data_IF_630502097452
#
_entry.id   IF_630502097452
#
_cell.length_a   1.000
_cell.length_b   1.000
_cell.length_c   1.000
_cell.angle_alpha   90.00
_cell.angle_beta   90.00
_cell.angle_gamma   90.00
#
_symmetry.space_group_name_H-M   'P 1'
#
loop_
_entity.id
_entity.type
_entity.pdbx_description
1 polymer ?
#
# COMPACT_ATOMS: atom_id res chain seq x y z
N UNK A 1 1.34 1.00 -0.76
CA UNK A 1 1.43 1.42 -2.28
C UNK A 1 1.01 2.99 -2.30
N UNK A 2 0.18 3.26 -1.03
CA UNK A 2 -0.64 4.41 -0.62
C UNK A 2 0.29 5.04 -0.49
N UNK A 3 0.16 6.30 -0.87
CA UNK A 3 1.09 7.69 -0.39
C UNK A 3 0.02 8.49 0.75
N UNK A 4 -1.12 8.42 0.12
CA UNK A 4 -1.87 8.95 1.44
C UNK A 4 -3.20 7.94 1.22
N UNK A 5 -4.44 7.98 2.15
CA UNK A 5 -5.69 7.34 2.65
C UNK A 5 -6.84 8.59 2.94
N UNK A 6 -8.00 8.08 1.85
CA UNK A 6 -9.39 8.37 2.44
C UNK A 6 -10.20 7.64 2.94
N UNK A 7 -10.59 7.70 4.18
CA UNK A 7 -11.23 6.88 5.37
C UNK A 7 -12.82 8.08 5.38
N UNK A 8 -13.39 6.55 4.33
CA UNK A 8 -14.75 6.78 4.33
C UNK A 8 -15.45 6.32 5.60
N UNK A 9 -16.10 7.40 6.42
CA UNK A 9 -17.29 6.85 7.41
C UNK A 9 -18.38 7.28 6.99
N UNK A 10 -19.43 6.17 7.48
CA UNK A 10 -21.01 6.96 7.22
C UNK A 10 -21.37 7.30 8.91
N UNK A 11 -21.80 8.43 8.54
CA UNK A 11 -22.51 9.51 9.42
C UNK A 11 -23.42 8.93 10.14
N UNK A 12 -24.85 7.96 9.36
CA UNK A 12 -25.57 6.93 10.04
C UNK A 12 -25.36 5.87 10.66
N UNK A 13 -24.01 5.51 10.22
CA UNK A 13 -23.47 4.06 10.69
C UNK A 13 -22.36 4.14 12.04
N UNK A 14 -21.48 5.44 12.14
CA UNK A 14 -20.54 5.55 13.08
C UNK A 14 -19.35 5.16 12.65
N UNK A 15 -18.05 4.41 13.65
CA UNK A 15 -16.72 3.48 12.89
C UNK A 15 -17.38 2.16 13.54
N UNK A 16 -17.27 1.56 12.45
CA UNK A 16 -17.74 0.19 11.66
C UNK A 16 -16.04 -0.73 12.57
N UNK A 17 -16.49 -2.14 13.26
CA UNK A 17 -14.90 -3.04 12.94
C UNK A 17 -14.50 -2.82 11.90
N UNK A 18 -14.55 -2.79 10.53
CA UNK A 18 -14.04 -2.87 9.16
C UNK A 18 -12.86 -1.07 9.31
N UNK A 19 -13.68 -0.12 9.37
CA UNK A 19 -13.03 0.98 9.64
C UNK A 19 -11.98 0.99 10.54
N UNK A 20 -12.17 0.29 11.94
CA UNK A 20 -10.73 0.35 12.47
C UNK A 20 -9.60 -0.93 12.50
N UNK A 21 -9.86 -2.17 11.44
CA UNK A 21 -9.14 -2.57 10.47
C UNK A 21 -8.28 -2.04 9.73
N UNK A 22 -8.87 -1.10 8.65
CA UNK A 22 -8.19 -0.41 7.91
C UNK A 22 -7.07 0.92 8.35
N UNK A 23 -7.75 1.41 9.52
CA UNK A 23 -6.81 2.34 10.55
C UNK A 23 -5.80 1.59 11.08
N UNK A 24 -6.22 0.18 11.57
CA UNK A 24 -5.15 -0.10 12.06
C UNK A 24 -3.37 -0.87 10.75
N UNK A 25 -4.00 -1.78 9.46
CA UNK A 25 -3.28 -1.78 8.57
C UNK A 25 -3.26 -0.55 7.77
N UNK A 26 -3.52 0.74 7.68
CA UNK A 26 -2.75 1.75 6.97
C UNK A 26 -1.78 2.05 8.18
N UNK A 27 -1.39 2.41 9.36
CA UNK A 27 -0.60 2.08 10.69
C UNK A 27 0.72 1.20 9.97
N UNK A 28 -0.05 -0.08 9.99
CA UNK A 28 0.88 -0.98 9.51
C UNK A 28 1.75 -1.05 8.45
N UNK A 29 1.33 -0.41 7.50
CA UNK A 29 1.91 -0.12 6.01
C UNK A 29 2.41 1.06 6.03
N UNK A 30 2.26 1.75 6.52
CA UNK A 30 2.78 3.02 7.28
C UNK A 30 2.47 4.03 6.07
N UNK A 31 0.91 4.21 6.19
CA UNK A 31 0.43 5.44 5.25
C UNK A 31 0.97 6.78 5.80
N UNK A 32 1.09 7.76 5.41
CA UNK A 32 2.01 9.00 6.06
C UNK A 32 0.76 9.99 6.19
N UNK A 33 0.20 9.76 5.79
CA UNK A 33 -1.01 10.88 5.70
C UNK A 33 -2.71 10.16 5.87
N UNK A 34 -4.00 10.55 6.47
CA UNK A 34 -5.16 10.40 6.55
C UNK A 34 -5.71 11.20 6.20
N UNK A 35 -6.97 11.68 5.12
CA UNK A 35 -7.62 12.68 4.81
C UNK A 35 -9.55 11.60 5.82
N UNK A 36 -10.29 12.50 6.14
CA UNK A 36 -11.26 11.25 6.58
C UNK A 36 -12.67 12.47 5.81
N UNK A 37 -13.49 11.63 5.43
CA UNK A 37 -14.48 11.74 4.50
C UNK A 37 -15.92 11.47 5.17
N UNK A 38 -16.78 11.80 5.99
CA UNK A 38 -17.97 11.75 6.61
C UNK A 38 -19.20 11.67 5.79
N UNK A 39 -19.56 10.32 5.20
CA UNK A 39 -20.49 10.25 4.00
C UNK A 39 -21.63 10.27 4.61
N UNK A 40 -23.07 9.91 3.73
CA UNK A 40 -24.24 10.06 3.88
C UNK A 40 -24.78 11.13 4.96
N UNK A 41 -24.16 12.21 5.15
CA UNK A 41 -24.99 12.94 5.46
C UNK A 41 -26.15 13.46 5.37
N UNK A 42 -26.62 13.50 4.36
CA UNK A 42 -28.18 13.51 3.13
C UNK A 42 -29.22 12.59 4.52
N UNK A 43 -28.66 11.39 4.97
CA UNK A 43 -29.20 10.73 5.68
C UNK A 43 -29.39 10.80 7.20
N UNK A 44 -29.06 11.93 7.63
CA UNK A 44 -29.03 12.30 9.23
C UNK A 44 -29.53 13.82 9.33
N UNK A 45 -30.55 13.34 9.80
CA UNK A 45 -31.23 15.39 10.45
C UNK A 45 -30.24 15.90 11.39
N UNK A 46 -29.63 15.47 12.39
CA UNK A 46 -29.51 15.28 13.82
C UNK A 46 -27.61 15.93 13.68
N UNK A 47 -27.90 17.23 13.92
CA UNK A 47 -26.48 17.41 13.91
C UNK A 47 -25.21 16.94 15.14
N UNK A 48 -26.08 16.65 16.18
CA UNK A 48 -25.41 16.22 17.73
C UNK A 48 -25.05 14.83 17.32
N UNK A 49 -26.07 14.21 16.72
CA UNK A 49 -24.97 12.79 16.25
C UNK A 49 -23.82 12.57 15.51
N UNK A 50 -23.86 13.48 13.99
CA UNK A 50 -22.69 13.83 13.21
C UNK A 50 -21.77 14.55 14.26
N UNK A 51 -22.06 15.74 15.12
CA UNK A 51 -20.50 15.44 16.00
C UNK A 51 -19.88 14.45 16.84
N UNK A 52 -20.52 13.83 17.39
CA UNK A 52 -20.71 12.25 18.12
C UNK A 52 -19.72 11.71 17.58
N UNK A 53 -20.29 11.02 15.59
CA UNK A 53 -19.58 10.06 15.36
C UNK A 53 -18.03 10.38 14.82
N UNK A 54 -18.17 11.85 14.44
CA UNK A 54 -16.91 13.03 14.51
C UNK A 54 -15.91 12.47 15.16
N UNK A 55 -16.38 12.77 17.08
CA UNK A 55 -15.73 12.52 18.03
C UNK A 55 -14.90 11.13 17.88
N UNK A 56 -16.13 10.22 18.10
CA UNK A 56 -15.77 8.61 17.63
C UNK A 56 -14.54 8.58 16.83
N UNK A 57 -15.02 9.03 15.36
CA UNK A 57 -13.78 8.69 14.34
C UNK A 57 -12.34 9.38 14.99
N UNK A 58 -12.03 10.81 15.51
CA UNK A 58 -10.76 11.08 15.47
C UNK A 58 -10.40 10.10 17.39
N UNK A 59 -11.14 9.67 18.41
CA UNK A 59 -10.72 8.60 19.26
C UNK A 59 -10.11 7.54 18.65
N UNK A 60 -10.75 7.02 17.90
CA UNK A 60 -10.60 5.82 16.94
C UNK A 60 -9.38 6.03 16.35
N UNK A 61 -8.90 6.89 15.90
CA UNK A 61 -7.50 7.44 14.93
C UNK A 61 -6.63 7.53 15.99
N UNK A 62 -6.45 8.10 17.07
CA UNK A 62 -6.20 8.32 18.16
C UNK A 62 -5.14 7.20 18.68
N UNK A 63 -6.34 6.06 19.16
CA UNK A 63 -5.98 4.84 19.71
C UNK A 63 -4.95 3.91 18.41
N UNK A 64 -4.86 4.41 17.87
CA UNK A 64 -4.18 3.88 16.32
C UNK A 64 -3.02 4.76 16.03
N UNK A 65 -2.52 5.73 16.81
CA UNK A 65 -1.03 6.50 16.67
C UNK A 65 -1.82 7.58 15.44
N UNK A 66 -2.36 7.69 15.23
CA UNK A 66 -2.37 8.97 14.25
C UNK A 66 -3.10 9.93 14.42
N UNK A 67 -2.88 11.57 14.23
CA UNK A 67 -3.18 12.33 15.07
C UNK A 67 -4.51 12.77 15.09
N UNK A 68 -5.79 12.15 15.56
CA UNK A 68 -6.92 12.56 15.27
C UNK A 68 -7.55 13.59 15.57
N UNK A 69 -7.03 14.47 15.96
CA UNK A 69 -7.38 15.79 16.46
C UNK A 69 -7.23 16.81 15.13
N UNK A 70 -5.37 16.42 14.23
CA UNK A 70 -5.26 17.17 13.47
C UNK A 70 -5.52 17.00 12.04
N UNK A 71 -6.20 15.91 12.07
CA UNK A 71 -7.03 15.51 10.50
C UNK A 71 -8.36 15.84 9.61
N UNK A 72 -7.96 16.62 8.89
CA UNK A 72 -9.27 17.00 8.15
C UNK A 72 -10.13 16.05 8.12
N UNK A 73 -11.49 16.21 8.66
CA UNK A 73 -12.59 15.87 8.38
C UNK A 73 -13.43 16.57 7.59
N UNK A 74 -13.79 15.99 6.30
CA UNK A 74 -14.89 16.37 5.65
C UNK A 74 -16.39 15.86 5.74
N UNK A 75 -17.67 16.55 5.79
CA UNK A 75 -18.54 16.10 5.96
C UNK A 75 -19.31 15.89 4.47
N UNK A 76 -20.29 15.04 4.13
CA UNK A 76 -20.53 15.47 2.59
C UNK A 76 -21.62 14.05 2.91
N UNK A 77 -22.31 14.11 0.97
CA UNK A 77 -23.01 13.41 0.78
C UNK A 77 -22.31 12.80 -0.90
N UNK A 78 -21.78 11.34 -1.20
CA UNK A 78 -20.95 11.47 -2.23
C UNK A 78 -22.44 10.84 -3.28
N UNK A 79 -23.25 10.34 -2.53
CA UNK A 79 -24.60 10.36 -3.84
C UNK A 79 -25.20 11.15 -4.66
N UNK A 80 -25.32 12.30 -3.35
CA UNK A 80 -26.08 13.24 -3.88
C UNK A 80 -24.89 14.25 -5.05
N UNK A 81 -23.45 14.26 -4.75
CA UNK A 81 -22.49 14.91 -5.79
C UNK A 81 -22.38 14.19 -6.86
N UNK A 82 -22.40 12.45 -6.64
CA UNK A 82 -22.63 12.23 -8.27
C UNK A 82 -23.91 12.11 -8.76
N UNK A 83 -24.82 12.01 -8.04
CA UNK A 83 -26.66 12.35 -9.09
C UNK A 83 -26.43 14.00 -9.76
N UNK A 84 -25.96 14.42 -8.99
CA UNK A 84 -25.84 16.35 -9.47
C UNK A 84 -25.60 16.32 -10.92
N UNK A 85 -23.86 15.60 -10.86
CA UNK A 85 -22.97 15.50 -11.70
C UNK A 85 -23.14 14.72 -13.06
N UNK A 86 -24.04 13.72 -12.90
CA UNK A 86 -24.58 13.07 -13.66
C UNK A 86 -25.97 13.75 -14.43
N UNK A 87 -26.62 14.21 -13.91
CA UNK A 87 -27.60 15.33 -14.17
C UNK A 87 -27.14 16.21 -14.98
N UNK A 88 -25.74 17.19 -14.19
CA UNK A 88 -25.02 18.17 -14.98
C UNK A 88 -23.43 18.05 -14.82
N UNK A 89 -23.00 17.41 -16.03
CA UNK A 89 -21.50 16.98 -15.82
C UNK A 89 -20.79 18.26 -15.96
N UNK A 90 -21.40 19.26 -16.09
CA UNK A 90 -20.38 20.94 -15.86
C UNK A 90 -20.36 21.64 -14.97
N UNK A 91 -21.66 21.09 -13.69
CA UNK A 91 -21.45 21.86 -12.80
C UNK A 91 -19.68 22.51 -12.15
N UNK A 92 -19.56 23.78 -11.85
CA UNK A 92 -18.93 24.06 -11.46
C UNK A 92 -19.24 24.41 -9.70
N UNK A 93 -17.34 24.47 -9.00
CA UNK A 93 -17.56 24.85 -7.47
C UNK A 93 -18.26 26.34 -7.45
N UNK A 94 -18.75 25.95 -6.20
CA UNK A 94 -20.26 27.10 -5.90
C UNK A 94 -21.58 26.87 -6.64
N UNK A 95 -21.84 25.96 -7.50
CA UNK A 95 -23.14 25.50 -7.75
C UNK A 95 -23.93 24.39 -7.23
N UNK A 96 -23.29 23.61 -6.70
CA UNK A 96 -24.07 22.68 -5.65
C UNK A 96 -23.50 22.15 -4.38
N UNK A 97 -24.21 22.41 -3.65
CA UNK A 97 -23.79 21.98 -1.97
C UNK A 97 -22.75 20.56 -1.75
N UNK A 98 -23.38 19.81 -2.28
CA UNK A 98 -22.86 18.20 -2.43
C UNK A 98 -21.55 18.56 -3.48
N UNK A 99 -21.60 18.97 -4.41
CA UNK A 99 -20.20 18.95 -4.95
C UNK A 99 -19.15 19.49 -5.00
N UNK A 100 -19.52 20.61 -4.07
CA UNK A 100 -18.52 22.07 -3.37
C UNK A 100 -17.67 21.15 -2.08
N UNK A 101 -18.43 19.71 -1.45
CA UNK A 101 -18.40 19.03 -0.29
C UNK A 101 -17.04 18.04 -1.05
N UNK A 102 -17.54 17.43 -2.05
CA UNK A 102 -16.13 17.11 -2.44
C UNK A 102 -14.59 17.99 -3.30
N UNK A 103 -15.35 18.84 -3.71
CA UNK A 103 -13.88 19.59 -4.16
C UNK A 103 -12.79 20.35 -2.84
N UNK A 104 -13.89 20.34 -1.50
CA UNK A 104 -12.91 20.56 0.00
C UNK A 104 -12.38 19.05 0.37
N UNK A 105 -13.20 18.20 0.08
CA UNK A 105 -12.22 16.90 0.25
C UNK A 105 -10.94 16.72 -0.86
N UNK A 106 -11.12 16.96 -2.03
CA UNK A 106 -10.19 17.34 -2.92
C UNK A 106 -8.96 18.22 -2.59
N UNK A 107 -9.38 19.32 -1.91
CA UNK A 107 -8.64 20.63 -1.34
C UNK A 107 -7.65 20.16 -0.38
N UNK A 108 -8.40 19.42 0.83
CA UNK A 108 -7.71 18.54 2.03
C UNK A 108 -6.81 17.92 1.69
N UNK A 109 -6.80 16.85 0.67
CA UNK A 109 -6.18 15.67 0.07
C UNK A 109 -4.67 16.41 -0.46
N UNK A 110 -5.21 17.39 -0.87
CA UNK A 110 -3.64 18.40 -1.90
C UNK A 110 -3.18 18.73 -0.99
N UNK A 111 -3.71 19.66 0.86
CA UNK A 111 -3.01 20.18 1.40
C UNK A 111 -2.28 19.56 2.31
N UNK A 112 -3.20 18.49 2.72
CA UNK A 112 -2.37 17.16 3.71
C UNK A 112 -1.35 15.62 3.14
N UNK A 113 -1.99 15.25 2.33
CA UNK A 113 -1.35 14.89 1.93
C UNK A 113 0.09 14.73 1.15
N UNK A 114 0.93 14.39 1.36
CA UNK A 114 2.68 15.33 1.44
C UNK A 114 3.17 14.28 -0.21
N UNK A 115 3.05 15.25 -1.07
CA UNK A 115 3.44 14.64 -2.73
C UNK A 115 5.12 13.87 -1.96
N UNK A 116 4.83 12.22 -2.29
CA UNK A 116 5.77 11.67 -1.87
C UNK A 116 7.01 12.21 -2.69
N UNK A 117 8.24 12.39 -2.02
CA UNK A 117 9.75 12.54 -2.39
C UNK A 117 9.69 11.50 -3.57
N UNK A 118 9.59 11.49 -4.75
CA UNK A 118 10.46 10.75 -5.13
C UNK A 118 11.64 10.16 -5.19
N UNK A 119 11.95 9.50 -4.74
CA UNK A 119 13.37 8.67 -3.99
C UNK A 119 14.60 8.47 -5.69
N UNK A 120 14.64 9.88 -6.44
CA UNK A 120 14.87 9.78 -7.85
C UNK A 120 16.30 9.21 -7.78
N UNK A 121 17.20 9.84 -6.45
CA UNK A 121 18.74 9.66 -5.92
C UNK A 121 18.92 7.86 -5.54
N UNK A 122 18.35 7.50 -5.31
CA UNK A 122 18.15 5.91 -4.60
C UNK A 122 18.75 5.00 -5.87
N UNK A 123 19.47 4.11 -5.18
CA UNK A 123 19.26 3.15 -6.36
C UNK A 123 18.47 2.41 -6.99
N UNK A 124 17.70 2.37 -8.13
CA UNK A 124 16.87 1.60 -8.80
C UNK A 124 16.37 0.60 -8.17
N UNK A 125 15.11 0.52 -7.77
CA UNK A 125 14.45 -0.93 -7.45
C UNK A 125 13.05 -0.57 -8.10
N UNK A 126 12.51 -1.78 -8.52
CA UNK A 126 11.06 -2.02 -9.48
C UNK A 126 10.43 -3.50 -8.69
N UNK A 127 9.62 -3.48 -8.04
CA UNK A 127 9.03 -4.90 -7.92
C UNK A 127 8.08 -5.46 -9.34
N UNK A 128 8.60 -6.67 -9.49
CA UNK A 128 7.82 -7.12 -10.69
C UNK A 128 6.36 -7.60 -10.42
N UNK A 129 5.56 -7.40 -10.81
CA UNK A 129 3.80 -7.27 -11.20
C UNK A 129 4.20 -8.37 -11.86
N UNK A 130 3.93 -8.03 -13.03
CA UNK A 130 3.59 -9.15 -14.05
C UNK A 130 4.63 -9.09 -15.22
N UNK A 131 4.61 -10.29 -16.41
CA UNK A 131 5.52 -10.13 -17.22
C UNK A 131 5.08 -10.77 -18.91
N UNK A 132 5.22 -9.87 -19.93
CA UNK A 132 4.92 -10.27 -21.32
C UNK A 132 5.92 -10.71 -21.83
N UNK A 133 5.15 -11.62 -22.78
CA UNK A 133 6.30 -11.86 -23.77
C UNK A 133 5.86 -11.32 -25.21
N UNK A 134 7.10 -10.74 -25.67
CA UNK A 134 6.70 -10.04 -27.50
C UNK A 134 7.58 -10.71 -27.89
N UNK A 135 6.54 -11.33 -29.04
CA UNK A 135 7.47 -12.40 -29.82
C UNK A 135 8.36 -11.45 -31.15
N UNK A 136 9.75 -11.99 -31.13
CA UNK A 136 10.40 -11.07 -31.74
C UNK A 136 11.19 -9.81 -31.02
N UNK A 137 10.75 -9.89 -29.94
CA UNK A 137 10.91 -8.42 -29.59
C UNK A 137 11.94 -8.97 -27.79
N UNK A 138 11.52 -9.91 -27.22
CA UNK A 138 12.26 -10.33 -26.19
C UNK A 138 10.96 -9.95 -24.51
N UNK A 139 11.35 -10.13 -23.39
CA UNK A 139 10.43 -9.91 -22.24
C UNK A 139 10.43 -8.70 -21.63
N UNK A 140 9.23 -8.38 -21.16
CA UNK A 140 8.88 -7.26 -20.53
C UNK A 140 8.48 -7.61 -19.24
N UNK A 141 8.95 -6.64 -18.11
CA UNK A 141 8.95 -7.03 -16.72
C UNK A 141 8.15 -5.13 -16.52
N UNK A 142 6.75 -5.58 -16.16
CA UNK A 142 5.86 -4.88 -15.59
C UNK A 142 6.08 -4.26 -14.00
N UNK A 143 5.63 -3.11 -13.62
CA UNK A 143 5.69 -2.63 -12.19
C UNK A 143 5.98 -1.38 -11.79
N UNK A 144 5.69 -0.81 -10.94
CA UNK A 144 5.79 0.11 -10.30
C UNK A 144 7.46 0.73 -9.85
N UNK A 145 8.01 1.65 -10.21
CA UNK A 145 9.39 1.62 -9.53
C UNK A 145 9.03 2.09 -8.29
N UNK A 146 9.37 1.63 -7.74
CA UNK A 146 9.71 1.72 -6.00
C UNK A 146 10.88 3.14 -5.35
N UNK A 147 12.01 3.08 -6.07
CA UNK A 147 13.15 4.33 -6.21
C UNK A 147 14.13 4.04 -7.15
N UNK A 148 14.90 5.53 -7.09
CA UNK A 148 15.72 5.28 -8.13
C UNK A 148 15.19 5.96 -9.62
N UNK A 149 16.03 5.70 -10.63
CA UNK A 149 15.63 5.93 -11.84
C UNK A 149 16.32 4.50 -12.70
N UNK A 150 15.63 4.38 -13.89
CA UNK A 150 16.30 4.21 -14.78
C UNK A 150 16.30 4.57 -16.20
N UNK A 151 17.46 4.16 -17.18
CA UNK A 151 17.28 4.41 -18.54
C UNK A 151 17.49 3.67 -19.49
N UNK A 152 16.92 3.47 -20.87
CA UNK A 152 17.09 2.53 -21.54
C UNK A 152 18.60 2.69 -21.95
N UNK A 153 19.68 1.45 -21.99
CA UNK A 153 20.79 1.01 -21.89
C UNK A 153 21.94 0.42 -20.44
N UNK A 154 20.77 0.97 -19.62
CA UNK A 154 21.09 0.70 -17.71
C UNK A 154 21.42 -0.92 -17.58
N UNK A 155 22.78 -1.36 -17.15
CA UNK A 155 22.40 -2.69 -16.67
C UNK A 155 21.92 -3.05 -15.40
N UNK A 156 21.35 -3.92 -15.06
CA UNK A 156 19.83 -4.31 -13.88
C UNK A 156 20.30 -5.59 -13.83
N UNK A 157 20.16 -6.06 -12.17
CA UNK A 157 19.81 -7.33 -11.46
C UNK A 157 18.61 -7.52 -11.89
N UNK A 158 18.42 -9.10 -12.28
CA UNK A 158 16.49 -9.48 -11.57
C UNK A 158 17.33 -10.59 -10.35
N UNK A 159 16.71 -10.45 -9.24
CA UNK A 159 16.73 -10.46 -7.85
C UNK A 159 15.89 -11.33 -7.30
N UNK A 160 15.69 -12.66 -6.70
CA UNK A 160 14.88 -13.01 -5.69
C UNK A 160 14.30 -14.75 -6.72
N UNK A 161 14.49 -15.44 -5.71
CA UNK A 161 13.42 -16.85 -5.86
C UNK A 161 14.32 -17.98 -7.04
N UNK A 162 15.04 -17.16 -7.66
CA UNK A 162 16.06 -17.95 -8.51
C UNK A 162 17.29 -17.32 -7.88
N UNK A 163 18.31 -17.60 -9.09
CA UNK A 163 19.64 -17.22 -9.08
C UNK A 163 19.70 -16.10 -9.82
N UNK A 164 20.10 -15.04 -9.20
CA UNK A 164 20.62 -13.57 -9.64
C UNK A 164 21.04 -13.71 -11.04
N UNK A 165 20.51 -12.55 -11.56
CA UNK A 165 20.90 -12.81 -13.73
C UNK A 165 21.07 -11.45 -13.74
N UNK A 166 22.09 -11.09 -14.16
CA UNK A 166 22.27 -9.44 -15.00
C UNK A 166 21.91 -9.34 -16.62
N UNK A 167 21.08 -8.47 -16.74
CA UNK A 167 20.77 -8.07 -17.89
C UNK A 167 20.89 -6.45 -18.52
N UNK A 168 20.35 -6.39 -19.41
CA UNK A 168 20.11 -4.71 -20.32
C UNK A 168 18.87 -4.45 -20.28
N UNK A 169 18.81 -2.99 -19.55
CA UNK A 169 17.16 -2.33 -20.18
C UNK A 169 17.26 -2.28 -22.12
N UNK A 170 16.60 -2.34 -23.03
CA UNK A 170 16.38 -2.06 -24.45
C UNK A 170 15.09 -2.03 -24.13
N UNK A 171 14.43 -1.18 -23.57
CA UNK A 171 13.18 -0.16 -23.69
C UNK A 171 12.27 0.50 -22.26
N UNK A 172 12.07 0.70 -22.21
CA UNK A 172 11.16 1.51 -21.45
C UNK A 172 9.56 2.35 -22.40
N UNK A 173 8.59 1.55 -21.87
CA UNK A 173 7.49 1.92 -21.91
C UNK A 173 5.99 1.88 -20.77
N UNK A 174 5.53 2.94 -21.08
CA UNK A 174 4.55 3.70 -20.18
C UNK A 174 3.07 4.42 -21.09
N UNK A 175 2.11 3.06 -20.95
CA UNK A 175 0.67 3.40 -21.94
C UNK A 175 0.67 3.68 -23.38
N UNK A 176 1.54 3.13 -23.88
CA UNK A 176 1.81 2.79 -25.41
C UNK A 176 2.69 4.19 -25.92
N UNK A 177 3.43 4.11 -25.03
CA UNK A 177 4.64 5.60 -25.10
C UNK A 177 5.88 4.73 -24.75
N UNK A 178 6.70 5.36 -25.59
CA UNK A 178 7.99 4.78 -25.32
C UNK A 178 8.46 6.07 -24.40
N UNK A 179 9.63 5.34 -23.70
CA UNK A 179 10.36 6.41 -22.66
C UNK A 179 11.60 6.65 -22.79
N UNK A 180 12.56 7.34 -22.70
CA UNK A 180 14.14 7.40 -22.89
C UNK A 180 14.35 6.77 -21.05
N UNK A 181 13.96 6.95 -19.91
CA UNK A 181 13.95 7.07 -18.70
C UNK A 181 12.47 7.05 -17.98
N UNK A 182 12.33 6.00 -17.06
CA UNK A 182 11.26 6.29 -16.06
C UNK A 182 12.15 6.62 -14.58
N UNK A 183 11.37 7.12 -13.52
CA UNK A 183 11.63 7.47 -12.49
C UNK A 183 10.88 6.70 -11.19
N UNK A 184 11.34 6.67 -9.90
CA UNK A 184 10.42 6.35 -8.81
C UNK A 184 9.00 6.91 -9.19
N UNK A 185 7.71 6.01 -8.72
CA UNK A 185 6.43 6.62 -8.89
C UNK A 185 5.70 6.06 -10.13
N UNK A 186 6.60 5.59 -11.32
CA UNK A 186 6.22 5.38 -12.86
C UNK A 186 5.57 3.89 -12.58
N UNK A 187 4.51 3.68 -13.37
CA UNK A 187 4.41 2.26 -13.60
C UNK A 187 4.84 2.13 -15.17
N UNK A 188 5.62 1.40 -15.09
CA UNK A 188 6.76 1.14 -16.45
C UNK A 188 6.55 -0.98 -17.24
N UNK A 189 6.68 -0.80 -17.98
CA UNK A 189 7.15 -2.04 -19.22
C UNK A 189 8.71 -1.78 -19.67
N UNK A 190 9.36 -2.95 -18.47
CA UNK A 190 10.85 -2.54 -18.76
C UNK A 190 11.21 -3.97 -19.74
N UNK A 191 11.84 -3.78 -20.94
CA UNK A 191 12.16 -4.48 -22.09
C UNK A 191 13.70 -5.01 -21.75
N UNK A 192 13.90 -6.00 -21.48
CA UNK A 192 15.05 -6.80 -21.18
C UNK A 192 15.85 -7.67 -22.14
N UNK A 193 16.97 -7.54 -22.10
CA UNK A 193 17.86 -8.09 -23.28
C UNK A 193 18.31 -9.43 -23.27
N UNK A 194 18.11 -10.47 -23.72
CA UNK A 194 18.26 -12.09 -23.52
C UNK A 194 17.73 -12.23 -22.41
N UNK A 195 16.32 -12.08 -21.92
CA UNK A 195 15.39 -12.87 -20.47
C UNK A 195 14.75 -13.73 -20.97
N UNK A 196 14.54 -14.70 -21.15
CA UNK A 196 13.31 -15.38 -21.50
C UNK A 196 12.30 -15.85 -20.46
N UNK A 197 11.15 -15.55 -20.60
CA UNK A 197 9.50 -15.93 -19.93
C UNK A 197 9.97 -16.63 -18.22
N UNK A 198 10.72 -17.83 -18.41
CA UNK A 198 10.75 -18.91 -17.49
C UNK A 198 11.82 -18.90 -16.79
N UNK A 199 12.89 -17.56 -17.29
CA UNK A 199 14.23 -16.80 -16.29
C UNK A 199 13.45 -15.72 -14.95
N UNK A 200 12.54 -14.99 -15.29
CA UNK A 200 11.48 -14.09 -14.65
C UNK A 200 10.34 -14.29 -14.16
N UNK A 201 9.73 -14.34 -13.04
CA UNK A 201 8.65 -14.44 -12.50
C UNK A 201 8.21 -13.44 -11.64
N UNK A 202 7.07 -12.95 -11.72
CA UNK A 202 5.83 -12.31 -10.24
C UNK A 202 7.03 -12.47 -9.04
N UNK A 203 6.58 -11.75 -8.27
CA UNK A 203 8.04 -11.46 -6.81
C UNK A 203 9.58 -11.49 -7.02
N UNK A 204 9.61 -11.40 -8.31
CA UNK A 204 11.41 -11.11 -8.39
C UNK A 204 11.29 -9.31 -8.01
N UNK A 205 12.38 -8.65 -8.39
CA UNK A 205 12.82 -7.70 -8.61
C UNK A 205 13.74 -7.18 -9.52
N UNK A 206 13.96 -6.13 -10.02
CA UNK A 206 14.43 -5.89 -11.07
C UNK A 206 15.33 -4.33 -9.91
N UNK A 207 16.80 -4.22 -9.95
CA UNK A 207 17.27 -4.02 -9.17
C UNK A 207 18.84 -3.21 -9.83
N UNK A 208 18.97 -2.36 -9.13
CA UNK A 208 20.83 -1.90 -9.66
C UNK A 208 21.84 -3.02 -9.25
N UNK A 209 22.84 -2.89 -9.94
CA UNK A 209 23.67 -4.59 -10.02
C UNK A 209 24.53 -4.38 -8.71
N UNK A 210 24.26 -5.05 -7.72
CA UNK A 210 24.77 -5.16 -6.34
C UNK A 210 24.40 -4.17 -5.42
N UNK A 211 23.27 -3.97 -5.70
CA UNK A 211 22.28 -2.47 -4.35
C UNK A 211 21.55 -3.28 -3.99
N UNK A 212 21.21 -4.59 -4.05
CA UNK A 212 20.23 -5.92 -3.15
C UNK A 212 20.47 -6.99 -3.34
N UNK A 213 20.47 -7.42 -2.27
CA UNK A 213 20.69 -9.44 -2.25
C UNK A 213 19.92 -10.21 -1.82
N UNK A 214 19.47 -11.68 -2.33
CA UNK A 214 18.04 -11.90 -1.74
C UNK A 214 18.88 -12.57 -0.29
N UNK A 215 17.66 -13.07 0.53
CA UNK A 215 17.39 -13.33 1.74
C UNK A 215 16.42 -14.22 2.65
N UNK A 216 17.18 -16.10 2.83
CA UNK A 216 16.28 -16.34 2.97
C UNK A 216 16.24 -16.54 4.45
N UNK A 217 16.38 -16.08 5.29
CA UNK A 217 16.59 -16.02 6.65
C UNK A 217 16.51 -14.35 7.38
N UNK A 218 15.51 -13.85 8.10
CA UNK A 218 15.25 -13.00 8.59
C UNK A 218 14.49 -12.80 9.92
N UNK A 219 15.28 -11.76 11.07
CA UNK A 219 14.20 -11.47 12.03
C UNK A 219 12.75 -10.26 11.85
N UNK A 220 11.76 -10.15 12.20
CA UNK A 220 10.89 -9.45 11.92
C UNK A 220 9.98 -9.53 13.51
N UNK A 221 9.74 -8.17 13.85
CA UNK A 221 8.49 -8.06 14.50
C UNK A 221 7.35 -7.69 14.20
N UNK A 222 6.20 -8.82 15.22
CA UNK A 222 5.24 -8.61 14.39
C UNK A 222 4.11 -8.81 15.18
N UNK A 223 2.81 -8.49 14.82
CA UNK A 223 1.91 -8.71 15.38
C UNK A 223 0.67 -9.38 15.16
N UNK A 224 -0.10 -10.31 15.76
CA UNK A 224 -0.68 -11.51 15.40
C UNK A 224 -2.06 -10.64 15.53
N UNK A 225 -2.44 -10.68 14.62
CA UNK A 225 -4.26 -10.50 14.50
C UNK A 225 -4.99 -11.42 15.41
N UNK A 226 -5.98 -10.84 16.19
CA UNK A 226 -7.29 -11.38 16.82
C UNK A 226 -7.84 -12.14 15.68
N UNK A 227 -8.94 -12.85 16.47
CA UNK A 227 -10.19 -13.31 15.68
C UNK A 227 -11.33 -11.95 15.14
N UNK A 228 -11.23 -10.77 16.55
CA UNK A 228 -12.08 -10.11 15.92
C UNK A 228 -11.32 -8.81 14.97
N UNK A 229 -10.36 -8.97 14.47
CA UNK A 229 -9.29 -8.38 13.14
C UNK A 229 -9.55 -9.20 12.35
N UNK A 230 -9.88 -10.30 12.08
CA UNK A 230 -9.76 -10.95 11.28
C UNK A 230 -9.00 -12.24 10.96
N UNK A 231 -8.31 -12.04 12.23
CA UNK A 231 -6.79 -13.17 12.27
C UNK A 231 -7.32 -14.62 12.71
N UNK A 232 -6.60 -14.93 13.64
CA UNK A 232 -6.88 -16.46 14.07
C UNK A 232 -7.51 -16.72 15.55
N UNK A 233 -7.76 -17.77 15.63
CA UNK A 233 -9.00 -18.03 16.88
C UNK A 233 -8.04 -18.74 17.55
N UNK A 234 -7.10 -19.10 16.96
CA UNK A 234 -6.42 -20.24 18.16
C UNK A 234 -4.75 -19.67 17.92
N UNK A 235 -3.44 -20.04 18.80
CA UNK A 235 -2.60 -20.21 18.71
C UNK A 235 -1.66 -20.77 17.97
N UNK A 236 -0.53 -20.39 17.62
CA UNK A 236 0.22 -21.57 17.30
C UNK A 236 1.90 -21.50 17.78
N UNK A 237 2.82 -22.47 16.94
CA UNK A 237 3.96 -22.74 17.94
C UNK A 237 5.25 -22.97 16.36
N UNK A 238 6.01 -22.49 17.17
CA UNK A 238 7.19 -22.87 16.23
C UNK A 238 7.26 -24.35 15.40
N UNK A 239 7.85 -24.19 13.95
CA UNK A 239 7.55 -24.97 12.80
C UNK A 239 6.16 -24.39 11.82
N UNK A 240 5.30 -23.06 12.37
CA UNK A 240 4.16 -23.06 11.54
C UNK A 240 4.95 -22.47 10.42
N UNK A 241 4.19 -22.75 9.13
CA UNK A 241 3.95 -22.48 7.92
C UNK A 241 3.35 -21.51 7.57
N UNK A 242 3.26 -19.98 7.66
CA UNK A 242 2.30 -19.33 7.16
C UNK A 242 3.41 -18.87 5.63
N UNK A 243 2.66 -17.98 4.50
CA UNK A 243 3.10 -17.10 3.36
C UNK A 243 3.43 -15.67 3.88
N UNK A 244 4.34 -15.59 3.30
CA UNK A 244 5.09 -14.27 3.66
C UNK A 244 4.41 -13.47 2.75
N UNK A 245 3.81 -12.22 2.69
CA UNK A 245 4.07 -10.96 1.27
C UNK A 245 5.04 -10.10 1.46
N UNK A 246 5.84 -9.91 0.83
CA UNK A 246 6.85 -8.85 0.63
C UNK A 246 6.58 -8.36 -1.36
N UNK A 247 6.49 -7.26 -1.23
CA UNK A 247 5.86 -7.08 -2.19
C UNK A 247 4.79 -7.22 -3.15
N UNK A 248 5.60 -7.94 -4.33
CA UNK A 248 5.17 -8.69 -5.41
C UNK A 248 4.93 -10.34 -4.89
N UNK A 249 5.81 -10.65 -4.01
CA UNK A 249 6.69 -12.00 -3.40
C UNK A 249 5.97 -12.56 -2.56
N UNK A 250 4.57 -13.68 -2.72
CA UNK A 250 4.93 -14.35 -1.73
C UNK A 250 5.37 -15.46 -2.00
N UNK A 251 5.69 -15.97 -0.70
CA UNK A 251 6.54 -17.04 -0.17
C UNK A 251 6.55 -17.91 1.23
N UNK A 252 6.18 -19.18 1.10
CA UNK A 252 6.11 -19.85 2.16
C UNK A 252 7.56 -20.21 2.95
N UNK A 253 7.38 -19.35 4.35
CA UNK A 253 8.49 -19.11 5.23
C UNK A 253 8.34 -20.16 6.63
N UNK A 254 8.95 -20.50 6.91
CA UNK A 254 8.90 -21.28 8.57
C UNK A 254 9.83 -20.84 9.73
N UNK A 255 8.63 -20.80 10.23
CA UNK A 255 8.84 -19.97 12.37
C UNK A 255 9.51 -20.60 12.83
N UNK A 256 10.82 -20.44 13.01
CA UNK A 256 11.74 -20.97 14.12
C UNK A 256 11.86 -21.26 15.47
N UNK A 257 11.72 -19.53 15.19
CA UNK A 257 11.16 -19.15 17.19
C UNK A 257 10.46 -17.60 17.44
N UNK A 258 10.19 -17.90 18.46
CA UNK A 258 9.57 -16.46 19.03
C UNK A 258 10.46 -16.02 19.93
N UNK A 259 10.21 -14.56 20.52
CA UNK A 259 10.53 -14.06 21.19
C UNK A 259 9.97 -12.57 22.26
N UNK A 260 9.73 -12.50 23.14
CA UNK A 260 8.90 -11.20 23.74
C UNK A 260 9.60 -10.56 23.66
N UNK A 261 8.94 -9.37 23.61
CA UNK A 261 9.57 -7.57 23.22
C UNK A 261 10.67 -7.58 24.31
N UNK A 262 10.75 -8.27 25.33
CA UNK A 262 11.80 -8.48 26.82
C UNK A 262 13.12 -9.07 26.04
N UNK A 263 13.04 -10.09 25.26
CA UNK A 263 13.89 -10.93 24.60
C UNK A 263 13.76 -12.65 25.32
N UNK A 264 13.10 -12.92 26.13
CA UNK A 264 12.61 -14.12 26.60
C UNK A 264 11.80 -15.14 25.28
N UNK A 265 12.74 -16.31 25.17
CA UNK A 265 11.92 -17.49 24.39
C UNK A 265 10.56 -17.50 24.77
N UNK A 266 9.46 -17.98 24.02
CA UNK A 266 8.01 -17.59 24.15
C UNK A 266 7.94 -19.17 23.11
N UNK A 267 7.15 -20.22 23.74
CA UNK A 267 6.80 -21.31 23.04
C UNK A 267 5.57 -21.77 22.04
N UNK A 268 4.52 -20.20 22.78
CA UNK A 268 3.14 -20.18 22.02
C UNK A 268 2.98 -18.60 21.62
N UNK A 269 2.29 -18.39 20.40
CA UNK A 269 1.62 -17.00 20.35
C UNK A 269 0.64 -16.90 20.24
N UNK A 270 0.10 -16.17 21.08
CA UNK A 270 -1.23 -16.54 20.90
C UNK A 270 -1.71 -14.62 20.10
N UNK A 271 -3.46 -15.00 19.53
CA UNK A 271 -3.65 -14.03 18.99
C UNK A 271 -3.48 -12.85 19.75
N UNK A 272 -3.74 -11.11 19.05
CA UNK A 272 -3.14 -10.47 20.12
C UNK A 272 -2.04 -10.25 20.57
N UNK A 273 -0.85 -11.37 20.44
CA UNK A 273 0.52 -11.16 21.05
C UNK A 273 1.40 -9.83 19.88
N UNK A 274 2.29 -9.01 20.69
CA UNK A 274 3.35 -8.25 19.75
C UNK A 274 4.81 -9.26 19.83
N UNK A 275 5.34 -10.05 18.71
CA UNK A 275 6.39 -10.81 19.41
C UNK A 275 7.69 -10.57 18.15
N UNK A 276 8.53 -10.70 18.19
CA UNK A 276 9.68 -11.36 17.26
C UNK A 276 9.90 -12.49 16.74
N UNK A 277 9.76 -12.63 15.66
CA UNK A 277 10.03 -14.10 14.68
C UNK A 277 11.85 -14.29 14.32
N UNK A 278 11.67 -15.14 14.52
CA UNK A 278 13.02 -15.54 12.84
C UNK A 278 12.40 -16.28 12.34
N UNK A 279 12.56 -16.11 10.76
CA UNK A 279 12.08 -17.05 9.77
C UNK A 279 12.63 -17.64 8.84
N UNK A 280 12.57 -18.86 8.35
CA UNK A 280 13.54 -19.48 7.55
C UNK A 280 12.79 -20.13 6.06
#
# INVERSE_FOLDING_TARGET
QMDGAILVVSGADGTMPQTKEHILLAQQVGVPAIVVFLNKIDQVNDDELLELVELEIRETLDNYEFPGDEISIVKGSALEAVEALTANPSIKKGENEWVDHIYELMDCVDEVIPLPQRNIEKDFLMAIENIVSITGRGTVATGRVERGQIKVGDSVEIIGLKDTKETTVIGLEMFQKTLEESVAGDNVGILLRGVQKNEIQRGMVLAKPASITPHQNFEAQVYILKKSEGGRHTSFVAGYRPQFYVRTTDVTGKIESFQSDDGNEIRMVMPGDRVKLIVQ
#
